data_IF_650058472106
#
_entry.id   IF_650058472106
#
_cell.length_a   1.000
_cell.length_b   1.000
_cell.length_c   1.000
_cell.angle_alpha   90.00
_cell.angle_beta   90.00
_cell.angle_gamma   90.00
#
_symmetry.space_group_name_H-M   'P 1'
#
loop_
_entity.id
_entity.type
_entity.pdbx_description
1 polymer ?
#
# COMPACT_ATOMS: atom_id res chain seq x y z
N UNK A 1 13.38 -5.09 3.85
CA UNK A 1 14.20 -6.20 3.14
C UNK A 1 15.43 -5.57 2.72
N UNK A 2 16.34 -6.06 1.95
CA UNK A 2 17.69 -5.69 1.33
C UNK A 2 18.00 -4.63 0.31
N UNK A 3 17.13 -4.34 -0.60
CA UNK A 3 16.77 -3.10 -1.08
C UNK A 3 15.89 -2.38 -0.67
N UNK A 4 16.04 -2.05 0.81
CA UNK A 4 14.93 -0.87 0.82
C UNK A 4 13.14 -0.83 0.48
N UNK A 5 13.10 0.21 0.57
CA UNK A 5 11.02 0.62 -0.20
C UNK A 5 10.89 0.66 -1.41
N UNK A 6 10.15 1.03 -1.83
CA UNK A 6 9.30 1.22 -3.13
C UNK A 6 9.43 2.47 -3.21
N UNK A 7 9.21 3.18 -2.15
CA UNK A 7 9.12 4.93 -2.52
C UNK A 7 10.86 5.37 -2.63
N UNK A 8 11.48 4.45 -2.36
CA UNK A 8 13.18 4.99 -2.42
C UNK A 8 13.42 4.23 -3.93
N UNK A 9 13.02 3.70 -4.31
CA UNK A 9 12.96 2.94 -6.21
C UNK A 9 12.38 4.03 -6.84
N UNK A 10 10.84 4.41 -6.55
CA UNK A 10 10.37 5.20 -7.14
C UNK A 10 10.87 6.63 -7.36
N UNK A 11 10.91 7.45 -6.18
CA UNK A 11 11.61 8.90 -5.86
C UNK A 11 12.79 9.16 -5.88
N UNK A 12 13.72 8.27 -5.18
CA UNK A 12 15.32 8.51 -4.70
C UNK A 12 16.05 7.84 -5.26
N UNK A 13 15.70 7.08 -6.70
CA UNK A 13 16.70 6.36 -7.20
C UNK A 13 17.52 6.70 -7.51
N UNK A 14 17.67 8.31 -7.95
CA UNK A 14 19.23 8.92 -8.97
C UNK A 14 19.64 9.23 -7.49
N UNK A 15 19.35 9.83 -6.35
CA UNK A 15 20.37 10.02 -4.99
C UNK A 15 20.88 8.54 -4.39
N UNK A 16 20.20 7.69 -4.77
CA UNK A 16 20.67 5.83 -4.27
C UNK A 16 21.93 5.82 -5.39
N UNK A 17 22.05 6.18 -6.52
CA UNK A 17 22.86 5.69 -7.88
C UNK A 17 22.25 4.11 -8.44
N UNK A 18 20.84 4.22 -8.01
CA UNK A 18 20.44 2.85 -8.70
C UNK A 18 19.81 3.18 -9.68
N UNK A 19 19.39 2.04 -10.53
CA UNK A 19 18.78 2.74 -11.72
C UNK A 19 17.58 2.44 -11.62
N UNK A 20 16.34 3.22 -12.76
CA UNK A 20 14.79 3.02 -12.12
C UNK A 20 14.37 1.74 -12.33
N UNK A 21 13.69 1.49 -11.93
CA UNK A 21 12.93 -0.18 -12.31
C UNK A 21 11.98 0.05 -13.77
N UNK A 22 12.65 -1.30 -14.19
CA UNK A 22 11.94 -1.92 -15.09
C UNK A 22 10.35 -1.90 -15.50
N UNK A 23 10.05 -1.95 -16.69
CA UNK A 23 8.43 -2.51 -16.80
C UNK A 23 8.30 -3.40 -16.17
N UNK A 24 9.17 -4.59 -15.96
CA UNK A 24 8.82 -5.95 -15.70
C UNK A 24 8.80 -5.65 -14.23
N UNK A 25 9.67 -5.35 -13.48
CA UNK A 25 9.68 -4.70 -12.11
C UNK A 25 8.84 -4.23 -11.43
N UNK A 26 8.35 -3.40 -12.15
CA UNK A 26 6.97 -2.53 -11.96
C UNK A 26 6.03 -3.58 -11.68
N UNK A 27 5.57 -4.07 -13.00
CA UNK A 27 4.29 -5.03 -13.07
C UNK A 27 4.56 -6.19 -12.12
N UNK A 28 5.56 -6.74 -11.41
CA UNK A 28 6.16 -7.64 -10.63
C UNK A 28 5.59 -7.19 -9.00
N UNK A 29 6.18 -6.08 -9.00
CA UNK A 29 5.95 -5.35 -7.64
C UNK A 29 4.08 -5.15 -7.51
N UNK A 30 3.51 -4.66 -8.63
CA UNK A 30 2.27 -4.19 -8.48
C UNK A 30 1.64 -5.58 -8.34
N UNK A 31 1.67 -6.73 -8.68
CA UNK A 31 1.23 -7.94 -8.62
C UNK A 31 1.30 -8.66 -7.09
N UNK A 32 2.59 -8.24 -6.61
CA UNK A 32 3.05 -8.94 -5.57
C UNK A 32 2.14 -8.03 -4.14
N UNK A 33 2.07 -6.48 -4.36
CA UNK A 33 1.41 -5.90 -3.13
C UNK A 33 -0.50 -6.14 -3.52
N UNK A 34 -0.62 -6.33 -4.38
CA UNK A 34 -2.19 -6.83 -4.94
C UNK A 34 -2.04 -8.07 -3.86
N UNK A 35 -1.56 -9.17 -3.78
CA UNK A 35 -1.54 -10.72 -3.57
C UNK A 35 -1.47 -10.38 -1.81
N UNK A 36 -0.34 -9.49 -1.52
CA UNK A 36 -0.35 -8.75 -0.25
C UNK A 36 -1.48 -8.44 0.42
N UNK A 37 -2.52 -7.30 -0.33
CA UNK A 37 -3.62 -7.16 0.18
C UNK A 37 -4.74 -7.92 0.13
N UNK A 38 -5.17 -8.67 -0.97
CA UNK A 38 -5.81 -9.77 -1.09
C UNK A 38 -5.72 -10.76 0.09
N UNK A 39 -4.38 -11.30 0.26
CA UNK A 39 -4.01 -12.04 1.74
C UNK A 39 -4.59 -11.51 2.40
N UNK A 40 -4.81 -10.34 3.21
CA UNK A 40 -5.35 -9.43 4.22
C UNK A 40 -6.64 -9.71 4.23
N UNK A 41 -7.01 -9.01 3.26
CA UNK A 41 -8.43 -9.28 3.04
C UNK A 41 -9.55 -10.27 3.01
N UNK A 42 -8.89 -11.68 2.57
CA UNK A 42 -9.74 -12.73 1.65
C UNK A 42 -9.46 -13.93 1.96
N UNK A 43 -7.88 -14.04 3.01
CA UNK A 43 -7.25 -15.24 2.70
C UNK A 43 -7.10 -15.92 4.65
N UNK A 44 -6.64 -14.42 5.17
CA UNK A 44 -6.31 -14.38 6.62
C UNK A 44 -7.62 -15.04 7.13
N UNK A 45 -7.06 -15.55 8.03
CA UNK A 45 -8.45 -16.43 9.27
C UNK A 45 -9.65 -15.45 9.43
N UNK A 46 -9.46 -13.86 9.65
CA UNK A 46 -10.48 -12.91 9.51
C UNK A 46 -10.24 -12.07 8.27
N UNK A 47 -10.73 -11.21 7.90
CA UNK A 47 -10.50 -9.60 7.17
C UNK A 47 -10.18 -8.75 8.01
N UNK A 48 -8.76 -8.53 7.47
CA UNK A 48 -7.92 -7.80 8.20
C UNK A 48 -7.71 -6.45 7.04
N UNK A 49 -7.45 -4.86 7.65
CA UNK A 49 -7.46 -3.71 6.50
C UNK A 49 -6.01 -3.27 7.53
N UNK A 50 -5.47 -3.01 6.33
CA UNK A 50 -3.97 -2.33 6.59
C UNK A 50 -4.16 -1.54 7.22
N UNK A 51 -4.70 -0.09 6.53
CA UNK A 51 -5.18 1.28 6.38
C UNK A 51 -4.03 2.12 6.44
N UNK A 52 -2.59 1.80 6.12
CA UNK A 52 -1.10 2.35 5.65
C UNK A 52 -0.75 1.93 4.83
N UNK A 53 -1.19 1.38 3.56
CA UNK A 53 -0.76 1.28 1.99
C UNK A 53 -0.07 2.20 1.78
N UNK A 54 1.32 2.13 1.68
CA UNK A 54 2.04 3.38 0.67
C UNK A 54 3.00 2.66 0.07
N UNK A 55 3.69 3.38 -0.43
CA UNK A 55 5.18 2.88 -1.02
C UNK A 55 6.14 2.84 -0.80
N UNK A 56 6.05 3.85 0.98
CA UNK A 56 7.06 3.55 1.77
C UNK A 56 6.97 1.90 3.14
N UNK A 57 5.83 1.84 3.00
CA UNK A 57 5.74 0.56 3.39
C UNK A 57 5.47 -0.62 2.49
N UNK A 58 5.89 -0.57 1.54
CA UNK A 58 6.36 -1.80 0.84
C UNK A 58 7.67 -2.35 0.66
N UNK A 59 7.81 -2.91 1.49
CA UNK A 59 9.45 -3.39 0.95
C UNK A 59 10.05 -4.68 -0.46
N UNK A 60 11.45 -4.64 -0.77
CA UNK A 60 11.92 -5.16 -1.91
C UNK A 60 12.86 -5.97 -1.21
N UNK A 61 12.78 -6.92 -1.79
CA UNK A 61 14.03 -8.36 -2.04
C UNK A 61 14.86 -8.09 -2.43
N UNK A 62 16.22 -9.09 -2.79
CA UNK A 62 17.22 -9.13 -3.56
C UNK A 62 16.56 -9.50 -5.10
N UNK A 63 15.63 -10.21 -5.05
CA UNK A 63 14.91 -10.44 -6.05
C UNK A 63 14.12 -9.53 -6.40
N UNK A 64 14.31 -8.60 -5.68
CA UNK A 64 13.15 -7.22 -6.40
C UNK A 64 11.62 -7.77 -6.07
N UNK A 65 11.42 -8.63 -5.34
CA UNK A 65 9.98 -9.54 -4.95
C UNK A 65 9.18 -8.06 -3.82
N UNK A 66 8.47 -7.68 -3.98
CA UNK A 66 7.61 -7.26 -3.27
C UNK A 66 6.62 -7.72 -1.95
N UNK A 67 6.87 -6.89 -0.66
CA UNK A 67 6.23 -7.09 0.64
C UNK A 67 5.66 -6.24 1.42
N UNK A 68 4.42 -6.02 1.23
CA UNK A 68 3.94 -5.47 2.41
C UNK A 68 4.32 -5.25 3.75
N UNK A 69 4.50 -4.01 4.08
CA UNK A 69 5.14 -3.94 5.44
C UNK A 69 4.52 -2.68 6.72
N UNK A 70 4.64 -2.48 7.82
CA UNK A 70 4.24 -1.80 9.12
C UNK A 70 2.26 -1.95 9.09
N UNK A 71 2.60 -3.06 9.54
CA UNK A 71 1.06 -3.68 10.73
C UNK A 71 0.81 -2.77 11.34
N UNK A 72 1.20 -1.65 11.93
CA UNK A 72 0.96 -0.94 12.94
C UNK A 72 0.14 -0.58 13.42
N UNK A 73 -0.98 -0.03 12.25
CA UNK A 73 -2.43 0.15 12.05
C UNK A 73 -3.38 -0.89 11.46
N UNK A 74 -2.99 -1.89 11.53
CA UNK A 74 -4.01 -3.44 10.79
C UNK A 74 -5.18 -3.19 11.92
N UNK A 75 -6.34 -3.16 11.53
CA UNK A 75 -7.62 -4.09 12.29
C UNK A 75 -8.54 -4.57 11.42
N UNK A 76 -9.00 -5.53 12.38
CA UNK A 76 -10.24 -6.51 12.16
C UNK A 76 -11.21 -5.72 11.07
N UNK A 77 -11.86 -5.73 10.11
CA UNK A 77 -13.06 -5.53 9.60
C UNK A 77 -14.41 -6.37 10.12
N UNK A 78 -15.15 -5.46 10.53
CA UNK A 78 -16.26 -6.87 11.35
C UNK A 78 -16.88 -7.25 9.84
N UNK A 79 -17.45 -8.69 9.94
CA UNK A 79 -18.24 -8.82 8.99
C UNK A 79 -19.52 -8.04 8.22
N UNK A 80 -19.27 -7.26 7.31
CA UNK A 80 -19.93 -6.39 6.54
C UNK A 80 -21.19 -5.25 7.47
N UNK A 81 -21.24 -5.20 8.34
CA UNK A 81 -22.24 -5.42 9.49
C UNK A 81 -22.01 -3.71 10.28
N UNK A 82 -20.34 -3.75 10.76
CA UNK A 82 -20.03 -2.08 11.99
C UNK A 82 -18.89 -1.72 11.35
N UNK A 83 -18.80 -0.35 11.53
CA UNK A 83 -18.22 0.39 10.43
C UNK A 83 -17.66 1.47 11.81
N UNK A 84 -16.27 0.89 12.27
CA UNK A 84 -16.20 1.23 13.49
C UNK A 84 -15.21 2.87 13.36
N UNK A 85 -15.96 3.83 13.69
CA UNK A 85 -15.23 5.29 14.14
C UNK A 85 -13.79 4.89 14.64
N UNK A 86 -12.27 5.59 14.07
CA UNK A 86 -11.60 5.59 14.69
C UNK A 86 -10.90 6.79 14.06
N UNK A 87 -9.69 7.14 15.13
CA UNK A 87 -9.09 8.18 15.09
C UNK A 87 -7.96 8.06 13.42
N UNK A 88 -8.32 9.29 13.08
CA UNK A 88 -7.32 9.68 11.59
C UNK A 88 -6.09 9.52 12.11
N UNK A 89 -5.21 8.19 11.74
CA UNK A 89 -4.11 8.10 11.82
C UNK A 89 -3.47 7.52 10.41
N UNK A 90 -3.21 8.14 8.97
CA UNK A 90 -2.78 7.64 8.44
C UNK A 90 -2.13 9.01 7.60
N UNK A 91 -1.17 8.87 6.49
CA UNK A 91 -0.32 9.55 5.63
C UNK A 91 -1.04 10.29 4.84
N UNK A 92 -1.22 11.26 4.57
CA UNK A 92 -2.02 12.43 3.73
C UNK A 92 -1.63 12.02 2.19
N UNK A 93 -2.92 11.88 1.64
CA UNK A 93 -2.77 11.40 0.16
C UNK A 93 -3.33 9.85 -0.39
N UNK A 94 -2.97 8.75 0.64
CA UNK A 94 -3.07 7.66 0.72
C UNK A 94 -4.64 7.18 1.26
N UNK A 95 -5.75 8.24 1.58
CA UNK A 95 -6.66 8.42 2.28
C UNK A 95 -7.81 8.21 1.27
N UNK A 96 -8.89 7.27 1.45
CA UNK A 96 -9.93 7.25 0.44
C UNK A 96 -11.17 8.25 1.00
N UNK A 97 -11.73 8.90 0.18
CA UNK A 97 -12.53 10.31 0.36
C UNK A 97 -13.76 9.96 1.65
N UNK A 98 -14.23 8.90 0.96
CA UNK A 98 -15.12 7.95 2.11
C UNK A 98 -15.09 7.93 3.47
N UNK A 99 -13.78 7.10 3.93
CA UNK A 99 -12.87 7.33 4.73
C UNK A 99 -12.41 8.35 5.65
N UNK A 100 -12.23 9.21 4.73
CA UNK A 100 -11.95 10.84 5.25
C UNK A 100 -12.94 11.12 5.83
N UNK A 101 -13.98 10.87 5.49
CA UNK A 101 -15.46 11.55 5.78
C UNK A 101 -16.53 11.16 6.61
N UNK A 102 -16.46 10.07 6.96
CA UNK A 102 -17.61 9.00 7.13
C UNK A 102 -16.21 8.16 8.60
N UNK A 103 -15.46 8.21 8.36
CA UNK A 103 -14.50 7.52 9.47
C UNK A 103 -14.75 5.82 9.63
N UNK A 104 -15.56 5.39 8.24
CA UNK A 104 -15.73 4.15 7.74
C UNK A 104 -14.59 2.94 7.67
N UNK A 105 -14.10 2.31 8.48
CA UNK A 105 -13.13 1.31 8.07
C UNK A 105 -13.91 -0.03 7.48
N UNK A 106 -13.04 -0.02 6.27
CA UNK A 106 -13.47 -1.33 5.47
C UNK A 106 -12.52 -1.69 4.28
N UNK A 107 -12.18 -3.19 3.76
CA UNK A 107 -11.65 -3.46 2.67
C UNK A 107 -11.03 -2.29 1.77
N UNK A 108 -12.02 -1.55 1.35
CA UNK A 108 -11.76 -0.67 0.04
C UNK A 108 -11.08 0.64 0.51
N UNK A 109 -10.79 1.06 1.81
CA UNK A 109 -9.85 1.68 1.31
C UNK A 109 -8.41 1.31 1.65
N UNK A 110 -8.09 0.14 1.45
CA UNK A 110 -6.52 -0.53 1.28
C UNK A 110 -7.01 -0.40 -0.19
N UNK A 111 -8.03 -0.92 -1.08
CA UNK A 111 -7.98 -0.74 -2.53
C UNK A 111 -7.70 0.33 -3.47
N UNK A 112 -8.38 1.41 -2.83
CA UNK A 112 -8.39 2.83 -2.71
C UNK A 112 -6.83 3.00 -2.54
N UNK A 113 -5.93 2.90 -2.16
CA UNK A 113 -4.87 3.11 -1.88
C UNK A 113 -3.50 2.41 -2.31
N UNK A 114 -3.87 1.23 -3.33
CA UNK A 114 -3.28 0.49 -3.88
C UNK A 114 -3.24 1.32 -5.27
N UNK A 115 -4.58 1.57 -5.70
CA UNK A 115 -4.99 2.29 -6.82
C UNK A 115 -3.84 3.54 -6.84
N UNK A 116 -3.38 4.21 -6.07
CA UNK A 116 -2.90 5.41 -6.12
C UNK A 116 -0.93 4.95 -6.17
N UNK A 117 -0.73 3.57 -5.02
CA UNK A 117 0.53 3.05 -5.86
C UNK A 117 0.79 3.12 -6.70
N UNK A 118 -0.56 2.02 -7.23
CA UNK A 118 -0.08 1.81 -8.80
C UNK A 118 -0.14 2.73 -9.76
N UNK A 119 -0.88 3.75 -10.02
CA UNK A 119 -0.41 5.22 -10.38
C UNK A 119 0.87 5.90 -9.98
N UNK A 120 1.44 5.74 -8.82
CA UNK A 120 3.03 6.31 -8.69
C UNK A 120 3.79 4.91 -9.33
N UNK A 121 3.63 4.05 -9.22
CA UNK A 121 4.37 3.02 -10.22
C UNK A 121 4.38 2.85 -11.36
N UNK A 122 3.06 3.58 -12.39
CA UNK A 122 3.12 3.80 -13.38
C UNK A 122 4.02 5.18 -14.19
N UNK A 123 3.40 5.99 -13.27
CA UNK A 123 3.93 7.28 -13.31
C UNK A 123 5.62 7.83 -13.28
N UNK A 124 6.07 7.32 -12.29
CA UNK A 124 6.71 7.21 -11.68
C UNK A 124 7.07 8.79 -10.65
N UNK A 125 5.97 9.34 -10.61
CA UNK A 125 5.90 10.66 -9.64
C UNK A 125 5.15 10.39 -8.37
N UNK A 126 4.79 11.18 -7.60
CA UNK A 126 4.55 11.14 -6.18
C UNK A 126 3.02 11.80 -6.35
N UNK A 127 1.99 11.08 -5.70
CA UNK A 127 0.47 11.56 -5.90
C UNK A 127 0.52 12.78 -4.96
N UNK A 128 0.42 13.82 -6.27
CA UNK A 128 -0.49 14.81 -5.63
C UNK A 128 -1.59 14.55 -5.41
N UNK A 129 -2.16 14.34 -4.64
CA UNK A 129 -3.77 13.62 -4.07
C UNK A 129 -3.88 14.73 -2.64
#
# INVERSE_FOLDING_TARGET
MAQGTLAQHLFGYREMGVSPLTWKQRVTIVLDVARGAEYLHSLAQQSFVHRDLKPSNVLLGDDMRAKVSDFGLVKNAPDGKHSMQTRLARTFGYLALEYAAIGKVTTKVDVFAFGVILLEIITGMRGCV
#
